data_IF_872511612208
#
_entry.id   IF_872511612208
#
_cell.length_a   1.000
_cell.length_b   1.000
_cell.length_c   1.000
_cell.angle_alpha   90.00
_cell.angle_beta   90.00
_cell.angle_gamma   90.00
#
_symmetry.space_group_name_H-M   'P 1'
#
loop_
_entity.id
_entity.type
_entity.pdbx_description
1 polymer ?
#
# COMPACT_ATOMS: atom_id res chain seq x y z
N UNK A 1 -13.94 -11.81 13.05
CA UNK A 1 -14.74 -11.02 11.73
C UNK A 1 -15.77 -11.68 10.97
N UNK A 2 -16.81 -11.97 12.32
CA UNK A 2 -17.99 -13.17 11.92
C UNK A 2 -18.91 -12.44 10.89
N UNK A 3 -19.36 -11.29 11.29
CA UNK A 3 -20.39 -10.44 10.86
C UNK A 3 -20.53 -10.59 8.69
N UNK A 4 -21.68 -10.70 8.38
CA UNK A 4 -21.99 -10.87 6.83
C UNK A 4 -21.24 -9.25 6.16
N UNK A 5 -21.77 -8.50 6.49
CA UNK A 5 -21.05 -6.95 6.12
C UNK A 5 -19.86 -7.37 6.04
N UNK A 6 -19.02 -7.39 6.84
CA UNK A 6 -17.26 -7.80 7.03
C UNK A 6 -16.94 -8.73 5.83
N UNK A 7 -17.67 -9.80 6.12
CA UNK A 7 -17.42 -10.76 4.95
C UNK A 7 -17.48 -10.49 3.19
N UNK A 8 -18.94 -9.37 3.21
CA UNK A 8 -18.81 -9.07 1.91
C UNK A 8 -17.95 -7.55 1.98
N UNK A 9 -17.49 -7.06 2.73
CA UNK A 9 -16.68 -5.98 2.47
C UNK A 9 -14.98 -7.45 1.55
N UNK A 10 -14.48 -7.63 2.53
CA UNK A 10 -13.61 -8.64 2.62
C UNK A 10 -13.73 -9.14 0.91
N UNK A 11 -14.56 -9.89 1.02
CA UNK A 11 -14.95 -10.08 -0.88
C UNK A 11 -14.66 -8.93 -2.00
N UNK A 12 -15.23 -7.87 -1.75
CA UNK A 12 -15.07 -6.64 -2.22
C UNK A 12 -13.23 -6.38 -2.98
N UNK A 13 -12.55 -6.07 -1.37
CA UNK A 13 -11.54 -5.91 -1.88
C UNK A 13 -10.98 -7.04 -2.40
N UNK A 14 -10.92 -8.55 -2.08
CA UNK A 14 -10.89 -9.48 -2.52
C UNK A 14 -10.76 -9.16 -4.44
N UNK A 15 -11.15 -8.38 -4.51
CA UNK A 15 -11.83 -8.00 -5.95
C UNK A 15 -11.08 -7.17 -6.69
N UNK A 16 -10.58 -6.47 -5.64
CA UNK A 16 -9.46 -5.40 -6.31
C UNK A 16 -10.44 -3.73 -6.21
N UNK A 17 -11.27 -3.79 -5.38
CA UNK A 17 -12.14 -2.81 -4.60
C UNK A 17 -11.93 -1.68 -3.59
N UNK A 18 -12.11 -1.12 -3.75
CA UNK A 18 -11.46 -0.01 -2.86
C UNK A 18 -12.41 0.07 -2.05
N UNK A 19 -12.08 -0.66 -1.08
CA UNK A 19 -13.45 0.11 0.12
C UNK A 19 -14.09 0.91 1.19
N UNK A 20 -14.54 2.04 1.29
CA UNK A 20 -14.23 2.74 2.38
C UNK A 20 -15.41 3.00 3.41
N UNK A 21 -15.55 2.74 4.61
CA UNK A 21 -16.38 2.85 5.56
C UNK A 21 -16.32 3.33 6.34
N UNK A 22 -17.18 4.19 7.04
CA UNK A 22 -17.53 4.91 8.37
C UNK A 22 -17.32 4.10 9.43
N UNK A 23 -16.48 4.35 10.26
CA UNK A 23 -16.24 3.41 11.63
C UNK A 23 -17.19 3.38 13.09
N UNK A 24 -18.00 4.11 12.44
CA UNK A 24 -19.29 4.33 13.86
C UNK A 24 -19.04 5.26 14.55
N UNK A 25 -20.41 5.73 15.43
CA UNK A 25 -20.55 7.04 16.38
C UNK A 25 -20.64 6.34 17.73
N UNK A 26 -20.33 5.33 18.06
CA UNK A 26 -20.14 4.58 19.32
C UNK A 26 -19.24 5.41 20.11
N UNK A 27 -18.61 5.99 20.19
CA UNK A 27 -17.18 6.64 20.92
C UNK A 27 -17.47 7.44 21.90
N UNK A 28 -18.71 7.96 22.22
CA UNK A 28 -19.65 8.33 23.47
C UNK A 28 -20.51 7.50 24.66
N UNK A 29 -20.56 5.96 23.97
CA UNK A 29 -20.88 5.04 24.72
C UNK A 29 -20.19 3.75 25.46
N UNK A 30 -21.05 3.12 25.63
CA UNK A 30 -20.12 1.62 26.81
C UNK A 30 -19.49 1.06 25.77
N UNK A 31 -19.81 1.42 24.24
CA UNK A 31 -19.07 -0.12 23.30
C UNK A 31 -17.75 0.75 22.72
N UNK A 32 -17.78 2.00 22.20
CA UNK A 32 -16.65 2.76 22.09
C UNK A 32 -16.18 2.31 20.68
N UNK A 33 -16.15 0.85 20.59
CA UNK A 33 -15.25 0.08 19.42
C UNK A 33 -15.67 0.85 18.12
N UNK A 34 -15.10 0.69 16.80
CA UNK A 34 -15.65 0.50 15.16
C UNK A 34 -16.42 -0.57 15.42
N UNK A 35 -17.24 -0.36 14.22
CA UNK A 35 -18.83 -1.38 14.16
C UNK A 35 -18.04 -2.15 12.58
N UNK A 36 -18.75 -2.92 12.03
CA UNK A 36 -19.11 -4.04 11.18
C UNK A 36 -19.69 -3.16 10.00
N UNK A 37 -18.93 -2.78 8.68
CA UNK A 37 -17.76 -3.64 8.02
C UNK A 37 -16.32 -2.41 8.67
N UNK A 38 -16.48 -1.63 9.42
CA UNK A 38 -15.28 -0.90 9.30
C UNK A 38 -13.83 -2.09 10.19
N UNK A 39 -14.20 -3.06 10.85
CA UNK A 39 -13.31 -4.27 11.45
C UNK A 39 -12.73 -4.84 10.23
N UNK A 40 -13.06 -4.81 9.06
CA UNK A 40 -12.51 -5.90 7.79
C UNK A 40 -11.00 -5.48 7.66
N UNK A 41 -10.46 -6.41 7.57
CA UNK A 41 -9.02 -6.21 6.43
C UNK A 41 -8.90 -5.48 5.30
N UNK A 42 -8.04 -4.69 5.23
CA UNK A 42 -7.78 -3.82 3.89
C UNK A 42 -9.04 -3.01 3.60
N UNK A 43 -9.99 -2.84 4.33
CA UNK A 43 -11.30 -1.70 4.63
C UNK A 43 -10.26 -0.39 4.70
N UNK A 44 -10.80 0.80 4.30
CA UNK A 44 -10.32 1.90 4.52
C UNK A 44 -11.70 2.83 5.60
N UNK A 45 -11.56 2.29 6.74
CA UNK A 45 -12.54 2.98 8.20
C UNK A 45 -12.20 4.41 8.27
N UNK A 46 -12.94 4.87 8.15
CA UNK A 46 -13.21 6.56 8.41
C UNK A 46 -13.89 7.29 9.76
N UNK A 47 -12.47 7.32 10.82
CA UNK A 47 -13.28 8.13 11.91
C UNK A 47 -13.60 9.75 11.96
N UNK A 48 -13.88 10.57 12.66
CA UNK A 48 -14.58 11.81 12.26
C UNK A 48 -13.37 12.78 13.17
N UNK A 49 -13.44 13.69 12.51
CA UNK A 49 -12.22 14.70 13.11
C UNK A 49 -13.26 16.07 13.07
N UNK A 50 -13.52 17.20 13.95
CA UNK A 50 -13.59 18.45 13.97
C UNK A 50 -12.98 19.11 12.92
N UNK A 51 -13.21 20.83 12.66
CA UNK A 51 -12.78 21.59 11.98
C UNK A 51 -11.65 21.82 12.49
N UNK A 52 -11.19 21.43 14.13
CA UNK A 52 -9.77 21.84 14.65
C UNK A 52 -8.56 20.08 14.57
N UNK A 53 -9.09 19.51 13.95
CA UNK A 53 -8.23 18.35 13.42
C UNK A 53 -7.89 17.41 14.77
N UNK A 54 -8.83 17.72 16.01
CA UNK A 54 -9.30 16.81 16.98
C UNK A 54 -10.58 16.17 16.73
N UNK A 55 -10.30 14.38 17.50
CA UNK A 55 -11.12 13.41 17.42
C UNK A 55 -12.40 14.06 18.02
N UNK A 56 -13.60 13.94 17.20
CA UNK A 56 -15.16 13.50 17.20
C UNK A 56 -15.17 13.30 18.41
N UNK A 57 -15.80 13.47 19.89
CA UNK A 57 -16.43 12.67 20.73
C UNK A 57 -17.06 11.13 20.55
N UNK A 58 -17.92 11.41 19.25
CA UNK A 58 -18.59 9.87 19.29
C UNK A 58 -17.93 9.10 18.08
N UNK A 59 -16.80 9.79 17.42
CA UNK A 59 -16.10 8.44 16.79
C UNK A 59 -15.29 7.41 17.36
N UNK A 60 -16.03 6.16 16.46
CA UNK A 60 -15.78 5.03 17.00
C UNK A 60 -14.32 4.76 16.68
N UNK A 61 -13.46 3.74 17.78
CA UNK A 61 -11.87 4.19 17.74
C UNK A 61 -11.72 2.42 18.21
N UNK A 62 -10.49 2.36 17.95
CA UNK A 62 -9.95 0.54 17.98
C UNK A 62 -9.41 0.18 19.20
N UNK A 63 -8.81 -0.25 19.54
CA UNK A 63 -8.52 -1.78 18.52
C UNK A 63 -9.72 -2.62 17.68
N UNK A 64 -9.51 -3.35 16.64
CA UNK A 64 -10.25 -4.80 16.39
C UNK A 64 -10.00 -5.49 17.18
N UNK A 65 -10.92 -6.79 17.63
CA UNK A 65 -10.83 -8.41 18.42
C UNK A 65 -9.17 -8.33 17.93
N UNK A 66 -8.69 -8.49 16.99
CA UNK A 66 -7.81 -9.00 16.93
C UNK A 66 -6.73 -8.04 16.46
N UNK A 67 -6.37 -6.81 17.59
CA UNK A 67 -5.21 -5.92 17.51
C UNK A 67 -5.42 -4.89 16.76
N UNK A 68 -5.63 -4.79 15.54
CA UNK A 68 -5.48 -4.02 14.46
C UNK A 68 -5.66 -2.51 14.83
N UNK A 69 -4.87 -1.36 14.48
CA UNK A 69 -5.34 -0.14 14.48
C UNK A 69 -6.39 0.30 13.72
N UNK A 70 -7.50 1.11 14.43
CA UNK A 70 -8.85 1.51 13.84
C UNK A 70 -9.63 2.50 14.47
N UNK A 71 -9.81 3.69 13.54
CA UNK A 71 -9.88 3.70 12.19
C UNK A 71 -8.96 4.11 11.44
N UNK A 72 -8.58 3.31 10.27
CA UNK A 72 -7.51 3.58 9.23
C UNK A 72 -7.18 5.37 9.25
N UNK A 73 -8.61 5.87 8.98
CA UNK A 73 -7.43 7.21 8.65
C UNK A 73 -9.03 8.09 8.90
N UNK A 74 -8.50 9.29 9.34
CA UNK A 74 -9.83 10.52 9.52
C UNK A 74 -10.06 11.61 9.02
N UNK A 75 -11.46 11.88 8.77
CA UNK A 75 -11.86 13.09 8.48
C UNK A 75 -12.52 13.94 8.84
N UNK A 76 -13.24 15.14 8.31
CA UNK A 76 -14.51 15.91 9.05
C UNK A 76 -15.19 15.63 8.66
N UNK A 77 -15.73 15.13 9.98
CA UNK A 77 -17.38 14.73 10.31
C UNK A 77 -18.18 15.52 11.23
N UNK A 78 -17.68 16.37 11.77
CA UNK A 78 -18.21 17.31 13.25
C UNK A 78 -18.65 18.38 12.45
N UNK A 79 -19.61 19.19 12.28
CA UNK A 79 -19.84 20.18 11.81
C UNK A 79 -20.17 20.44 10.24
N UNK A 80 -20.12 18.98 9.79
CA UNK A 80 -19.97 19.14 8.19
C UNK A 80 -22.13 19.75 7.69
N UNK A 81 -21.26 20.25 6.81
CA UNK A 81 -22.44 21.59 6.28
C UNK A 81 -23.06 20.24 4.96
N UNK A 82 -24.69 19.99 5.23
CA UNK A 82 -25.07 19.47 4.73
C UNK A 82 -26.58 20.56 3.93
N UNK A 83 -27.25 19.90 2.64
CA UNK A 83 -28.12 19.97 2.29
C UNK A 83 -29.13 19.21 2.66
N UNK A 84 -30.16 19.65 3.44
CA UNK A 84 -31.39 18.73 4.33
C UNK A 84 -32.60 18.28 2.89
N UNK A 85 -33.27 17.29 3.83
CA UNK A 85 -34.57 16.74 2.80
C UNK A 85 -35.38 18.12 2.53
N UNK A 86 -35.19 18.66 3.39
CA UNK A 86 -35.84 20.39 3.16
C UNK A 86 -35.57 21.34 2.23
N UNK A 87 -34.27 20.74 1.33
CA UNK A 87 -33.77 21.73 0.52
C UNK A 87 -32.96 22.87 1.20
N UNK A 88 -33.39 23.25 2.66
CA UNK A 88 -32.24 24.03 3.36
C UNK A 88 -30.77 23.59 3.52
N UNK A 89 -29.96 24.64 3.57
CA UNK A 89 -28.90 24.26 4.25
C UNK A 89 -28.20 24.12 5.94
N UNK A 90 -27.66 23.32 6.32
CA UNK A 90 -27.82 22.67 7.60
C UNK A 90 -26.49 22.54 7.98
N UNK A 91 -26.06 21.98 9.33
CA UNK A 91 -24.66 21.16 9.59
C UNK A 91 -25.42 20.20 10.40
N UNK A 92 -24.54 19.02 10.04
CA UNK A 92 -24.55 17.52 10.92
C UNK A 92 -23.42 16.78 11.47
N UNK A 93 -23.19 16.45 12.07
CA UNK A 93 -22.12 15.11 12.85
C UNK A 93 -22.61 13.59 12.39
N UNK A 94 -21.37 13.11 12.14
CA UNK A 94 -21.44 11.95 11.85
C UNK A 94 -19.96 11.14 11.19
N UNK A 95 -19.94 10.08 11.28
CA UNK A 95 -18.47 9.26 10.53
C UNK A 95 -19.21 9.08 9.09
N UNK A 96 -20.42 8.60 8.80
CA UNK A 96 -20.93 9.02 7.67
C UNK A 96 -20.70 9.85 6.81
N UNK A 97 -20.07 11.04 7.72
CA UNK A 97 -19.89 12.51 6.50
C UNK A 97 -18.35 12.61 6.53
N UNK A 98 -17.47 12.18 7.53
CA UNK A 98 -16.20 11.75 7.25
C UNK A 98 -15.87 10.63 5.95
N UNK A 99 -15.82 9.68 5.90
CA UNK A 99 -16.38 8.71 5.10
C UNK A 99 -16.67 9.27 3.48
N UNK A 100 -17.39 9.73 2.96
CA UNK A 100 -17.78 9.81 1.39
C UNK A 100 -16.32 11.33 1.11
N UNK A 101 -15.79 11.64 1.92
CA UNK A 101 -14.45 12.66 1.78
C UNK A 101 -12.96 11.89 1.53
N UNK A 102 -13.43 10.71 2.45
CA UNK A 102 -12.22 9.82 2.05
C UNK A 102 -12.25 9.41 0.91
N UNK A 103 -13.64 8.44 0.67
CA UNK A 103 -13.42 7.67 -1.01
C UNK A 103 -13.57 8.88 -2.13
N UNK A 104 -13.82 10.33 -2.55
CA UNK A 104 -13.75 10.84 -2.92
C UNK A 104 -12.18 11.64 -3.45
N UNK A 105 -11.69 11.42 -2.58
CA UNK A 105 -10.02 11.42 -2.44
C UNK A 105 -9.40 9.99 -2.91
N UNK A 106 -9.66 8.72 -2.86
CA UNK A 106 -9.11 7.93 -3.12
C UNK A 106 -10.24 7.59 -4.77
N UNK A 107 -10.84 8.22 -4.85
CA UNK A 107 -11.67 8.13 -6.33
C UNK A 107 -10.77 9.01 -7.40
N UNK A 108 -10.49 10.54 -6.76
CA UNK A 108 -9.63 11.42 -7.26
C UNK A 108 -8.31 10.76 -7.56
N UNK A 109 -7.70 10.10 -6.90
CA UNK A 109 -6.34 9.82 -6.98
C UNK A 109 -6.62 8.73 -7.74
N UNK A 110 -7.15 7.47 -7.91
CA UNK A 110 -7.00 6.42 -8.68
C UNK A 110 -7.82 6.80 -10.10
N UNK A 111 -8.23 7.77 -10.01
CA UNK A 111 -8.66 8.74 -11.42
C UNK A 111 -7.29 8.95 -12.09
N UNK A 112 -6.53 9.85 -11.88
CA UNK A 112 -5.14 10.24 -11.98
C UNK A 112 -4.60 8.80 -12.29
N UNK A 113 -4.13 8.38 -11.54
CA UNK A 113 -3.14 6.63 -11.28
C UNK A 113 -3.95 5.60 -11.25
N UNK A 114 -4.53 5.07 -12.63
CA UNK A 114 -5.45 4.26 -12.43
C UNK A 114 -4.39 2.75 -13.03
N UNK A 115 -3.04 2.88 -13.16
CA UNK A 115 -2.03 1.61 -12.79
C UNK A 115 -2.23 0.78 -11.68
N UNK A 116 -2.64 1.77 -10.38
CA UNK A 116 -2.25 1.30 -9.12
C UNK A 116 -3.21 0.36 -8.63
N UNK A 117 -3.19 -0.59 -7.89
CA UNK A 117 -4.31 -1.43 -7.56
C UNK A 117 -4.70 -0.81 -6.54
N UNK A 118 -6.09 -1.77 -5.96
CA UNK A 118 -7.11 -1.03 -5.02
C UNK A 118 -5.72 -0.86 -3.28
N UNK A 119 -5.14 -1.88 -3.25
CA UNK A 119 -4.41 -2.43 -2.60
C UNK A 119 -3.70 -1.08 -2.01
N UNK A 120 -2.45 -0.76 -3.66
CA UNK A 120 -1.51 0.33 -3.00
C UNK A 120 -2.45 1.92 -3.04
N UNK A 121 -3.70 1.55 -3.30
CA UNK A 121 -4.41 2.53 -3.01
C UNK A 121 -4.53 3.28 -1.75
N UNK A 122 -5.13 2.06 -0.72
CA UNK A 122 -5.12 2.02 0.35
C UNK A 122 -4.02 1.84 1.29
N UNK A 123 -2.87 1.44 1.06
CA UNK A 123 -1.31 1.81 1.40
C UNK A 123 -1.29 2.69 1.43
N UNK A 124 -1.20 3.67 0.16
CA UNK A 124 -0.80 5.09 0.26
C UNK A 124 -1.91 6.14 0.89
N UNK A 125 -3.22 5.99 1.39
CA UNK A 125 -4.07 6.63 1.62
C UNK A 125 -4.11 6.59 3.51
N UNK A 126 -3.29 5.20 3.77
CA UNK A 126 -2.84 5.14 5.18
C UNK A 126 -1.26 5.64 5.32
N UNK A 127 -0.47 5.21 4.61
CA UNK A 127 1.06 5.73 5.26
C UNK A 127 1.48 6.97 4.68
N UNK A 128 1.02 7.72 4.11
CA UNK A 128 1.13 9.11 3.79
C UNK A 128 0.31 10.05 4.42
N UNK A 129 -0.71 9.63 5.72
CA UNK A 129 -1.78 10.07 6.05
C UNK A 129 -0.75 11.19 7.49
N UNK A 130 -1.05 12.13 8.28
CA UNK A 130 -0.57 13.08 8.77
C UNK A 130 -0.16 12.63 10.16
N UNK A 131 0.10 11.38 10.60
CA UNK A 131 0.69 10.47 11.46
C UNK A 131 0.74 9.49 11.65
N UNK A 132 1.14 8.65 9.87
CA UNK A 132 1.67 7.53 9.34
C UNK A 132 3.26 6.82 10.19
N UNK A 133 3.83 7.61 10.69
CA UNK A 133 4.97 7.14 11.84
C UNK A 133 4.26 6.80 12.99
N UNK A 134 3.65 6.83 13.69
CA UNK A 134 2.78 6.81 14.92
C UNK A 134 1.49 6.65 14.93
N UNK A 135 0.89 5.75 14.78
CA UNK A 135 -0.72 5.34 14.46
C UNK A 135 -1.52 4.90 15.89
N UNK A 136 -2.43 5.70 16.25
CA UNK A 136 -3.06 5.00 17.24
C UNK A 136 -4.60 4.35 16.66
N UNK A 137 -5.12 3.96 18.13
CA UNK A 137 -6.41 3.76 17.62
C UNK A 137 -7.52 5.01 18.01
N UNK A 138 -7.14 6.15 18.55
CA UNK A 138 -8.20 7.36 18.17
C UNK A 138 -8.40 7.75 16.92
N UNK A 139 -6.56 8.25 16.02
CA UNK A 139 -6.95 9.01 14.52
C UNK A 139 -6.33 7.58 13.28
N UNK A 140 -6.37 6.80 13.63
CA UNK A 140 -5.45 5.91 12.85
C UNK A 140 -4.20 6.14 12.48
N UNK A 141 -4.17 6.58 11.42
CA UNK A 141 -2.52 6.69 10.64
C UNK A 141 -2.70 8.38 10.10
N UNK A 142 -4.16 9.02 10.60
CA UNK A 142 -4.19 10.17 10.77
C UNK A 142 -5.05 10.62 9.91
N UNK A 143 -4.93 12.58 9.05
CA UNK A 143 -5.77 12.68 8.04
C UNK A 143 -5.07 12.71 6.92
N UNK A 144 -5.34 11.34 5.30
CA UNK A 144 -5.28 11.67 4.38
C UNK A 144 -5.15 13.07 3.41
N UNK A 145 -4.13 13.40 2.89
CA UNK A 145 -4.12 14.18 1.77
C UNK A 145 -3.65 14.11 0.58
N UNK A 146 -4.06 14.88 -0.77
CA UNK A 146 -3.84 14.03 -2.37
C UNK A 146 -2.71 14.36 -2.80
N UNK A 147 -1.72 15.31 -2.23
CA UNK A 147 -0.45 15.66 -2.07
C UNK A 147 0.39 14.93 -1.94
N UNK A 148 -0.22 14.30 -0.60
CA UNK A 148 0.80 13.68 0.25
C UNK A 148 0.54 12.09 -0.31
N UNK A 149 -0.45 11.55 -0.95
CA UNK A 149 -0.91 10.13 -1.23
C UNK A 149 -0.38 9.92 -2.73
N UNK A 150 -0.20 11.31 -3.32
CA UNK A 150 -0.15 11.15 -5.07
C UNK A 150 2.09 11.34 -4.57
N UNK A 151 2.66 11.80 -3.88
CA UNK A 151 3.83 11.69 -3.78
C UNK A 151 4.39 10.10 -3.87
N UNK A 152 3.26 10.01 -2.47
CA UNK A 152 3.45 8.38 -1.85
C UNK A 152 3.56 7.13 -2.70
N UNK A 153 2.81 7.43 -3.82
CA UNK A 153 2.47 6.65 -5.21
C UNK A 153 3.73 7.12 -6.17
N UNK A 154 4.16 8.21 -5.74
CA UNK A 154 5.04 8.99 -6.79
C UNK A 154 7.00 8.32 -6.28
N UNK A 155 6.79 8.62 -5.52
CA UNK A 155 8.13 7.82 -4.74
C UNK A 155 8.37 6.44 -5.30
N UNK A 156 9.43 6.44 -6.07
CA UNK A 156 9.79 5.02 -6.33
C UNK A 156 9.75 4.24 -4.85
N UNK A 157 9.12 3.23 -4.86
CA UNK A 157 9.27 2.23 -3.82
C UNK A 157 10.75 1.98 -3.46
N UNK A 158 11.01 2.44 -2.31
CA UNK A 158 12.85 1.70 -2.36
C UNK A 158 12.34 0.48 -2.47
N UNK A 159 12.94 0.22 -3.45
CA UNK A 159 12.96 -1.07 -3.97
C UNK A 159 12.92 -2.89 -3.13
N UNK A 160 11.73 -2.69 -2.40
CA UNK A 160 11.58 -4.47 -2.07
C UNK A 160 11.23 -5.47 -2.83
N UNK A 161 11.73 -5.11 -4.30
CA UNK A 161 12.20 -6.26 -4.88
C UNK A 161 13.47 -5.70 -5.60
N UNK A 162 14.22 -7.21 -5.67
CA UNK A 162 15.13 -7.15 -6.83
C UNK A 162 14.64 -7.01 -8.38
N UNK A 163 15.35 -6.65 -9.20
CA UNK A 163 15.50 -6.25 -10.47
C UNK A 163 16.58 -6.69 -11.26
N UNK A 164 16.39 -7.32 -12.97
CA UNK A 164 17.04 -7.46 -13.66
C UNK A 164 16.56 -6.73 -14.81
N UNK A 165 17.45 -5.91 -15.00
CA UNK A 165 17.21 -4.93 -16.03
C UNK A 165 18.70 -4.60 -17.48
N UNK A 166 18.40 -4.40 -18.61
CA UNK A 166 17.31 -4.43 -19.29
C UNK A 166 16.68 -5.56 -19.29
N UNK A 167 15.37 -5.81 -20.20
CA UNK A 167 14.97 -7.24 -20.69
C UNK A 167 13.70 -6.66 -21.48
N UNK A 168 14.33 -7.00 -23.10
CA UNK A 168 15.15 -7.87 -23.48
C UNK A 168 16.35 -7.14 -23.50
N UNK A 169 17.37 -7.95 -23.33
CA UNK A 169 18.71 -7.58 -22.95
C UNK A 169 19.28 -7.03 -24.53
N UNK A 170 19.65 -6.10 -24.78
CA UNK A 170 20.82 -5.47 -26.04
C UNK A 170 22.14 -4.86 -25.57
N UNK A 171 22.67 -6.15 -26.39
CA UNK A 171 24.48 -5.92 -25.51
C UNK A 171 24.77 -6.88 -24.69
N UNK A 172 25.92 -6.68 -23.59
CA UNK A 172 26.65 -7.74 -22.93
C UNK A 172 26.11 -7.38 -21.87
N UNK A 173 25.61 -6.58 -21.09
CA UNK A 173 25.41 -6.93 -19.37
C UNK A 173 24.15 -6.40 -19.34
N UNK A 174 23.76 -6.94 -17.73
CA UNK A 174 22.22 -6.42 -17.57
C UNK A 174 22.84 -5.74 -15.62
N UNK A 175 21.81 -4.96 -15.50
CA UNK A 175 22.11 -4.39 -14.62
C UNK A 175 20.94 -5.18 -13.56
N UNK A 176 21.77 -5.49 -12.11
CA UNK A 176 21.16 -5.71 -11.12
C UNK A 176 21.15 -4.85 -10.20
N UNK A 177 19.87 -4.68 -9.50
CA UNK A 177 19.37 -4.24 -8.17
C UNK A 177 19.26 -4.96 -7.25
N UNK A 178 19.50 -5.24 -6.35
CA UNK A 178 18.86 -5.33 -4.68
C UNK A 178 18.66 -4.39 -4.07
N UNK A 179 17.09 -4.47 -3.01
CA UNK A 179 17.07 -3.49 -1.88
C UNK A 179 17.55 -4.14 -0.60
N UNK A 180 18.33 -5.07 -0.38
CA UNK A 180 19.39 -5.62 0.44
C UNK A 180 20.60 -5.82 0.18
N UNK A 181 21.67 -5.87 0.53
CA UNK A 181 22.89 -6.37 0.10
C UNK A 181 23.26 -7.37 1.07
N UNK A 182 23.31 -8.54 1.56
CA UNK A 182 23.80 -9.74 2.72
C UNK A 182 25.04 -10.59 2.04
N UNK A 183 26.06 -9.97 1.52
CA UNK A 183 27.48 -10.50 1.24
C UNK A 183 28.00 -12.12 1.84
N UNK A 184 28.17 -12.65 0.60
CA UNK A 184 28.64 -12.82 -1.06
C UNK A 184 27.16 -12.71 -1.64
N UNK A 185 27.40 -12.20 -2.80
CA UNK A 185 26.52 -12.46 -3.53
C UNK A 185 26.56 -13.15 -4.84
N UNK A 186 25.28 -14.30 -4.85
CA UNK A 186 25.51 -15.47 -5.38
C UNK A 186 24.95 -15.18 -6.53
N UNK A 187 25.43 -15.39 -8.10
CA UNK A 187 24.67 -15.37 -9.13
C UNK A 187 24.77 -16.83 -10.36
N UNK A 188 23.52 -17.05 -10.60
CA UNK A 188 23.91 -18.44 -11.30
C UNK A 188 22.85 -18.29 -12.57
N UNK A 189 23.14 -18.60 -13.88
CA UNK A 189 22.84 -18.53 -14.84
C UNK A 189 22.99 -19.60 -15.41
N UNK A 190 20.97 -20.06 -15.92
CA UNK A 190 20.47 -21.27 -16.49
C UNK A 190 20.16 -20.96 -18.36
N UNK A 191 20.26 -21.86 -19.12
CA UNK A 191 19.41 -21.90 -20.35
C UNK A 191 18.06 -22.07 -19.97
N UNK A 192 17.37 -21.93 -21.30
CA UNK A 192 16.15 -22.37 -21.44
C UNK A 192 15.49 -23.84 -20.85
N UNK A 193 16.64 -24.83 -20.57
CA UNK A 193 16.33 -26.57 -20.33
C UNK A 193 16.70 -26.54 -19.22
N UNK A 194 17.08 -25.31 -18.34
CA UNK A 194 17.28 -25.28 -16.78
C UNK A 194 18.97 -25.68 -16.71
N UNK A 195 19.79 -25.71 -17.36
CA UNK A 195 21.13 -26.08 -17.16
C UNK A 195 21.86 -24.77 -17.05
N UNK A 196 22.39 -25.30 -15.98
CA UNK A 196 23.36 -24.45 -15.48
C UNK A 196 24.78 -23.69 -16.51
N UNK A 197 25.10 -22.41 -16.87
CA UNK A 197 25.56 -22.24 -17.68
C UNK A 197 26.65 -21.30 -16.87
N UNK A 198 26.49 -20.90 -16.57
CA UNK A 198 27.53 -19.80 -15.23
C UNK A 198 27.14 -20.01 -13.92
N UNK A 199 28.28 -19.52 -12.94
CA UNK A 199 28.29 -19.52 -11.22
C UNK A 199 28.76 -18.60 -10.76
N UNK A 200 28.67 -17.39 -10.47
CA UNK A 200 29.93 -15.95 -9.81
C UNK A 200 28.84 -15.61 -8.24
N UNK A 201 30.57 -15.46 -7.50
CA UNK A 201 29.99 -14.90 -6.57
C UNK A 201 31.23 -14.03 -6.17
N UNK A 202 30.40 -12.59 -5.82
CA UNK A 202 30.58 -11.70 -6.22
C UNK A 202 30.43 -10.52 -4.41
N UNK A 203 31.65 -9.83 -4.04
CA UNK A 203 31.30 -8.57 -2.86
C UNK A 203 31.07 -7.33 -3.46
N UNK A 204 29.67 -6.56 -3.20
CA UNK A 204 29.01 -5.93 -3.79
C UNK A 204 29.02 -4.58 -3.00
N UNK A 205 29.27 -3.88 -2.86
CA UNK A 205 29.19 -2.28 -1.93
C UNK A 205 28.38 -1.46 -2.49
N UNK A 206 27.40 -1.08 -1.09
CA UNK A 206 26.00 -0.54 -1.62
C UNK A 206 26.39 0.78 -2.82
N UNK A 207 27.18 1.35 -2.64
CA UNK A 207 27.52 2.58 -2.98
C UNK A 207 27.22 2.28 -4.90
N UNK A 208 27.61 0.59 -5.31
CA UNK A 208 27.40 0.31 -6.65
C UNK A 208 26.32 -0.76 -7.09
N UNK A 209 25.34 -0.15 -6.13
CA UNK A 209 23.63 -0.69 -6.52
C UNK A 209 23.11 -0.02 -7.16
N UNK A 210 22.42 -0.26 -8.62
CA UNK A 210 22.61 -1.14 -9.21
C UNK A 210 23.94 -1.45 -9.85
N UNK A 211 24.46 -2.77 -9.86
CA UNK A 211 25.70 -3.34 -10.27
C UNK A 211 26.01 -3.87 -11.55
N UNK A 212 26.63 -3.76 -12.81
CA UNK A 212 26.24 -4.67 -13.79
C UNK A 212 27.17 -5.97 -13.80
N UNK A 213 26.32 -6.72 -14.67
CA UNK A 213 26.45 -8.19 -14.56
C UNK A 213 26.97 -8.75 -15.85
N UNK A 214 28.08 -8.80 -16.71
CA UNK A 214 28.43 -9.88 -17.52
C UNK A 214 27.76 -11.17 -18.55
N UNK A 215 26.95 -10.79 -19.19
CA UNK A 215 26.73 -11.92 -19.77
C UNK A 215 26.93 -12.25 -21.57
N UNK A 216 27.96 -11.42 -21.77
CA UNK A 216 29.15 -11.63 -22.95
C UNK A 216 29.09 -13.10 -23.54
N UNK A 217 29.52 -14.06 -22.65
CA UNK A 217 29.90 -15.72 -23.39
C UNK A 217 28.15 -16.19 -23.42
N UNK A 218 27.05 -15.49 -23.11
CA UNK A 218 26.08 -16.30 -23.34
C UNK A 218 25.48 -15.47 -25.17
N UNK A 219 24.91 -16.55 -25.67
CA UNK A 219 24.18 -16.21 -27.04
C UNK A 219 23.28 -15.25 -26.99
N UNK A 220 22.46 -15.14 -28.09
CA UNK A 220 20.84 -14.80 -28.37
C UNK A 220 20.36 -16.02 -28.13
N UNK A 221 19.16 -15.64 -26.56
CA UNK A 221 18.17 -16.50 -26.33
C UNK A 221 17.72 -16.38 -24.96
N UNK A 222 16.64 -17.12 -24.02
CA UNK A 222 16.34 -16.98 -23.04
C UNK A 222 17.33 -17.80 -22.15
N UNK A 223 16.95 -16.87 -21.12
CA UNK A 223 18.08 -17.35 -19.87
C UNK A 223 17.15 -17.15 -18.77
N UNK A 224 17.77 -17.79 -17.45
CA UNK A 224 17.21 -17.55 -15.88
C UNK A 224 18.43 -17.01 -15.23
N UNK A 225 18.45 -15.66 -14.30
CA UNK A 225 19.62 -15.76 -13.51
C UNK A 225 18.23 -15.71 -12.25
N UNK A 226 19.33 -16.50 -11.72
CA UNK A 226 18.89 -16.71 -9.90
C UNK A 226 20.07 -15.92 -9.08
N UNK A 227 19.68 -14.55 -8.58
CA UNK A 227 20.53 -13.93 -7.37
C UNK A 227 20.27 -14.61 -6.27
N UNK A 228 21.38 -15.07 -5.41
CA UNK A 228 21.15 -14.93 -3.82
C UNK A 228 21.85 -14.25 -3.27
N UNK A 229 21.07 -13.36 -2.26
CA UNK A 229 22.03 -12.44 -0.80
C UNK A 229 21.28 -13.05 0.17
N UNK A 230 22.59 -13.72 0.97
CA UNK A 230 22.07 -13.95 2.37
C UNK A 230 21.33 -15.53 2.35
N UNK A 231 20.15 -15.11 3.25
CA UNK A 231 18.97 -16.14 3.15
C UNK A 231 17.76 -16.29 1.79
N UNK A 232 17.74 -14.83 1.27
CA UNK A 232 17.34 -14.30 0.17
C UNK A 232 17.48 -14.76 -0.92
N UNK A 233 16.73 -15.42 -2.04
CA UNK A 233 16.91 -15.84 -3.04
C UNK A 233 15.76 -15.83 -4.41
N UNK A 234 16.19 -15.02 -5.33
CA UNK A 234 15.41 -14.70 -6.37
C UNK A 234 15.48 -15.18 -8.10
N UNK A 235 14.40 -15.50 -9.05
CA UNK A 235 15.10 -15.86 -10.32
C UNK A 235 14.51 -15.23 -11.32
N UNK A 236 15.16 -14.72 -12.17
CA UNK A 236 14.87 -13.45 -13.19
C UNK A 236 14.81 -14.04 -14.37
N UNK A 237 13.41 -14.12 -15.25
CA UNK A 237 13.83 -14.59 -16.55
C UNK A 237 14.23 -13.12 -17.83
N UNK A 238 15.52 -13.67 -18.47
CA UNK A 238 16.17 -12.62 -19.56
C UNK A 238 16.21 -13.13 -20.66
N UNK A 239 16.14 -12.49 -21.82
CA UNK A 239 15.71 -12.57 -23.14
C UNK A 239 17.05 -11.39 -23.60
N UNK A 240 18.14 -12.32 -23.89
CA UNK A 240 19.28 -11.88 -24.89
C UNK A 240 18.92 -11.48 -26.03
N UNK A 241 18.91 -10.73 -26.76
CA UNK A 241 19.22 -10.25 -28.21
C UNK A 241 20.35 -10.49 -29.08
#
# INVERSE_FOLDING_TARGET
QTAYVTRAARWAIERGIVVVCSAGNEGNNSWQLVTPPADATGIVAVGSITAGGTRSSFSSVGPTEDDRIKPDVVALGSGTVVIRASGNVGTTSGTSLASPLVASLAAGVWQAYPEFTAQEIYEALTQSASQATSPDNFLGYGIPNYDAVVNYLREPEPLKSWLVYPNPVVGNTVKIQLDEIDNPIQITLFDSRGVRVSESTLEINWQNNPFEYDISPLLSGLYYVRVRSGTREATFRIMKQ
#
